data_IF_716191574361
#
_entry.id   IF_716191574361
#
_cell.length_a   1.000
_cell.length_b   1.000
_cell.length_c   1.000
_cell.angle_alpha   90.00
_cell.angle_beta   90.00
_cell.angle_gamma   90.00
#
_symmetry.space_group_name_H-M   'P 1'
#
loop_
_entity.id
_entity.type
_entity.pdbx_description
1 polymer ?
#
# COMPACT_ATOMS: atom_id res chain seq x y z
N UNK A 1 -53.52 -47.21 -43.26
CA UNK A 1 -53.50 -45.32 -43.44
C UNK A 1 -53.09 -44.95 -41.93
N UNK A 2 -52.16 -45.01 -42.00
CA UNK A 2 -51.59 -44.94 -40.74
C UNK A 2 -50.96 -43.27 -40.50
N UNK A 3 -52.03 -42.18 -40.08
CA UNK A 3 -51.40 -40.36 -39.54
C UNK A 3 -50.38 -40.38 -38.81
N UNK A 4 -49.42 -40.62 -38.52
CA UNK A 4 -48.15 -40.14 -37.47
C UNK A 4 -48.21 -38.59 -37.10
N UNK A 5 -48.55 -38.44 -35.95
CA UNK A 5 -49.38 -37.21 -34.63
C UNK A 5 -47.65 -36.85 -34.32
N UNK A 6 -47.24 -35.72 -35.32
CA UNK A 6 -45.64 -35.19 -34.60
C UNK A 6 -45.84 -34.18 -33.54
N UNK A 7 -45.53 -34.75 -32.12
CA UNK A 7 -45.58 -33.98 -31.07
C UNK A 7 -44.54 -32.93 -31.08
N UNK A 8 -44.87 -31.73 -31.57
CA UNK A 8 -44.14 -30.18 -31.35
C UNK A 8 -43.20 -30.23 -29.93
N UNK A 9 -42.28 -29.96 -28.92
CA UNK A 9 -42.06 -30.07 -27.58
C UNK A 9 -41.61 -28.94 -27.78
N UNK A 10 -42.06 -27.80 -26.93
CA UNK A 10 -41.64 -26.55 -26.81
C UNK A 10 -40.31 -25.78 -26.06
N UNK A 11 -39.48 -25.67 -26.76
CA UNK A 11 -38.19 -25.79 -26.14
C UNK A 11 -37.52 -24.39 -25.86
N UNK A 12 -38.44 -23.30 -25.27
CA UNK A 12 -38.62 -22.06 -25.18
C UNK A 12 -37.96 -21.61 -23.77
N UNK A 13 -37.52 -22.58 -22.44
CA UNK A 13 -37.34 -21.81 -21.49
C UNK A 13 -36.11 -22.13 -20.53
N UNK A 14 -34.98 -22.97 -21.88
CA UNK A 14 -34.05 -22.86 -21.20
C UNK A 14 -32.73 -22.24 -21.58
N UNK A 15 -32.84 -21.07 -22.82
CA UNK A 15 -31.93 -20.08 -23.15
C UNK A 15 -32.45 -18.62 -21.67
N UNK A 16 -33.07 -18.54 -21.06
CA UNK A 16 -33.44 -17.47 -20.52
C UNK A 16 -32.44 -17.77 -19.22
N UNK A 17 -32.42 -18.82 -18.44
CA UNK A 17 -31.66 -19.21 -17.58
C UNK A 17 -30.22 -18.87 -17.43
N UNK A 18 -29.66 -18.91 -18.46
CA UNK A 18 -28.10 -19.18 -19.09
C UNK A 18 -27.93 -17.58 -19.28
N UNK A 19 -28.54 -16.41 -19.83
CA UNK A 19 -28.60 -15.23 -19.54
C UNK A 19 -28.23 -14.51 -18.57
N UNK A 20 -29.26 -15.04 -17.62
CA UNK A 20 -28.98 -14.27 -16.04
C UNK A 20 -27.78 -14.88 -15.36
N UNK A 21 -27.37 -15.76 -15.53
CA UNK A 21 -26.14 -16.26 -15.00
C UNK A 21 -24.48 -15.91 -15.57
N UNK A 22 -24.85 -15.55 -16.61
CA UNK A 22 -23.23 -15.16 -17.31
C UNK A 22 -23.53 -13.15 -16.54
N UNK A 23 -24.35 -12.46 -16.46
CA UNK A 23 -24.81 -11.05 -15.96
C UNK A 23 -24.34 -10.77 -14.86
N UNK A 24 -24.58 -12.43 -14.17
CA UNK A 24 -23.92 -11.95 -12.17
C UNK A 24 -22.30 -12.05 -12.30
N UNK A 25 -22.25 -12.84 -13.36
CA UNK A 25 -20.76 -13.18 -12.91
C UNK A 25 -19.72 -11.98 -14.09
N UNK A 26 -20.37 -11.16 -14.75
CA UNK A 26 -19.71 -10.23 -14.69
C UNK A 26 -19.66 -8.62 -14.36
N UNK A 27 -20.19 -9.15 -12.77
CA UNK A 27 -20.41 -7.97 -11.73
C UNK A 27 -19.21 -8.16 -10.38
N UNK A 28 -18.50 -9.23 -10.79
CA UNK A 28 -17.37 -9.66 -9.72
C UNK A 28 -15.81 -9.60 -10.16
N UNK A 29 -15.84 -8.70 -11.24
CA UNK A 29 -14.61 -7.84 -12.00
C UNK A 29 -14.14 -6.80 -11.43
N UNK A 30 -14.86 -6.18 -10.66
CA UNK A 30 -14.82 -4.56 -10.16
C UNK A 30 -13.08 -5.35 -9.18
N UNK A 31 -12.37 -4.60 -10.11
CA UNK A 31 -10.73 -4.32 -10.04
C UNK A 31 -10.38 -4.38 -8.61
N UNK A 32 -9.41 -4.78 -8.13
CA UNK A 32 -8.83 -4.68 -7.12
C UNK A 32 -8.37 -2.89 -6.78
N UNK A 33 -9.41 -2.22 -6.05
CA UNK A 33 -9.07 -0.80 -6.02
C UNK A 33 -7.48 -0.54 -5.38
N UNK A 34 -6.87 -0.36 -6.01
CA UNK A 34 -5.40 0.47 -5.22
C UNK A 34 -5.72 2.05 -4.78
N UNK A 35 -5.11 2.46 -3.45
CA UNK A 35 -4.88 3.40 -2.49
C UNK A 35 -4.08 4.74 -3.57
N UNK A 36 -3.34 4.12 -4.53
CA UNK A 36 -3.00 5.12 -5.56
C UNK A 36 -3.77 5.77 -6.03
N UNK A 37 -4.85 4.87 -6.34
CA UNK A 37 -6.29 5.64 -7.16
C UNK A 37 -7.05 6.29 -7.26
N UNK A 38 -7.16 6.93 -5.90
CA UNK A 38 -7.80 7.82 -4.58
C UNK A 38 -7.77 8.67 -5.07
N UNK A 39 -8.72 9.77 -5.67
CA UNK A 39 -8.81 11.02 -6.31
C UNK A 39 -8.90 12.12 -5.44
N UNK A 40 -8.11 13.00 -5.40
CA UNK A 40 -7.89 14.27 -4.58
C UNK A 40 -9.51 14.42 -4.32
N UNK A 41 -9.77 15.36 -2.88
CA UNK A 41 -11.30 15.48 -3.06
C UNK A 41 -11.93 14.56 -2.26
N UNK A 42 -11.47 13.02 -2.19
CA UNK A 42 -12.48 12.13 -1.69
C UNK A 42 -12.51 12.03 -0.28
N UNK A 43 -13.71 12.13 0.37
CA UNK A 43 -13.69 11.67 2.19
C UNK A 43 -13.41 10.48 2.57
N UNK A 44 -12.11 11.64 3.64
CA UNK A 44 -11.34 10.11 4.24
C UNK A 44 -11.85 8.88 4.67
N UNK A 45 -13.32 9.28 4.96
CA UNK A 45 -14.66 8.34 5.71
C UNK A 45 -14.82 7.10 4.52
N UNK A 46 -14.53 7.67 3.09
CA UNK A 46 -15.24 6.63 1.81
C UNK A 46 -13.34 5.77 1.85
N UNK A 47 -12.39 6.47 1.85
CA UNK A 47 -10.92 5.37 1.68
C UNK A 47 -10.69 5.06 2.83
N UNK A 48 -11.35 5.14 4.51
CA UNK A 48 -11.54 4.02 5.71
C UNK A 48 -12.74 3.08 4.95
N UNK A 49 -13.19 3.40 4.75
CA UNK A 49 -14.63 2.08 4.07
C UNK A 49 -13.69 1.39 3.72
N UNK A 50 -13.13 1.10 2.61
CA UNK A 50 -12.63 0.89 1.38
C UNK A 50 -10.71 -0.29 1.88
N UNK A 51 -10.63 1.02 2.51
CA UNK A 51 -8.88 0.26 2.49
C UNK A 51 -8.44 0.06 4.21
N UNK A 52 -9.96 0.30 5.22
CA UNK A 52 -9.57 0.21 6.60
C UNK A 52 -8.86 1.42 6.95
N UNK A 53 -8.18 1.55 8.38
CA UNK A 53 -8.32 2.61 9.46
C UNK A 53 -6.45 2.89 8.75
N UNK A 54 -5.92 3.94 8.84
CA UNK A 54 -4.53 4.35 8.51
C UNK A 54 -3.71 3.63 10.10
N UNK A 55 -2.43 3.31 9.19
CA UNK A 55 -1.43 2.71 10.33
C UNK A 55 -0.96 3.93 10.86
N UNK A 56 -0.85 5.24 10.59
CA UNK A 56 -0.59 6.53 11.49
C UNK A 56 -1.52 7.91 10.75
N UNK A 57 -1.42 8.67 11.70
CA UNK A 57 -2.49 9.23 11.64
C UNK A 57 -1.53 10.31 12.57
N UNK A 58 -0.90 11.73 11.58
CA UNK A 58 -0.09 12.67 12.68
C UNK A 58 -1.23 14.21 12.12
N UNK A 59 -1.50 15.26 13.20
CA UNK A 59 -1.89 16.08 13.13
C UNK A 59 -0.86 17.12 12.83
N UNK A 60 -1.05 17.88 12.19
CA UNK A 60 -0.49 19.06 11.42
C UNK A 60 -0.98 20.23 12.35
N UNK A 61 -0.44 21.79 12.78
CA UNK A 61 -0.39 22.48 13.32
C UNK A 61 -2.10 23.85 12.82
N UNK A 62 -1.64 23.61 11.55
CA UNK A 62 -2.05 24.36 10.48
C UNK A 62 -4.05 23.50 10.79
N UNK A 63 -3.78 22.08 11.11
CA UNK A 63 -5.14 21.73 11.50
C UNK A 63 -5.51 20.51 10.01
N UNK A 64 -4.61 20.48 9.53
CA UNK A 64 -4.33 19.42 8.45
C UNK A 64 -3.97 18.16 9.17
N UNK A 65 -4.14 17.05 8.62
CA UNK A 65 -3.39 15.65 9.13
C UNK A 65 -2.93 14.91 8.04
N UNK A 66 -1.73 14.50 8.56
CA UNK A 66 -0.82 13.23 7.91
C UNK A 66 -1.66 11.83 7.91
N UNK A 67 -1.78 11.15 7.36
CA UNK A 67 -2.48 9.72 6.99
C UNK A 67 -1.87 8.71 6.76
N UNK A 68 -1.45 7.81 6.70
CA UNK A 68 -0.58 6.56 6.25
C UNK A 68 -1.45 5.18 6.15
N UNK A 69 -1.08 4.62 5.06
CA UNK A 69 -1.76 2.98 5.03
C UNK A 69 -0.11 2.01 4.64
N UNK A 70 0.56 2.19 5.22
CA UNK A 70 1.68 1.07 5.72
C UNK A 70 1.25 -0.40 5.42
N UNK A 71 2.02 -1.40 4.48
CA UNK A 71 1.77 -2.44 4.18
C UNK A 71 3.15 -2.79 5.02
N UNK A 72 3.88 -1.91 5.50
CA UNK A 72 4.82 -2.86 6.70
C UNK A 72 4.60 -3.71 7.76
N UNK A 73 5.41 -4.87 7.85
CA UNK A 73 7.05 -5.23 7.67
C UNK A 73 6.63 -6.14 6.51
N UNK A 74 5.76 -6.60 6.05
CA UNK A 74 5.52 -7.74 5.29
C UNK A 74 5.41 -7.29 3.60
N UNK A 75 4.69 -6.11 3.29
CA UNK A 75 4.67 -5.17 2.19
C UNK A 75 5.65 -4.33 1.90
N UNK A 76 5.80 -4.21 0.54
CA UNK A 76 7.06 -2.87 -0.31
C UNK A 76 6.57 -1.62 -0.49
N UNK A 77 5.26 -1.26 0.39
CA UNK A 77 4.44 0.13 -0.29
C UNK A 77 3.48 0.83 0.80
N UNK A 78 3.97 2.04 1.47
CA UNK A 78 2.99 2.50 1.86
C UNK A 78 2.27 4.05 1.15
N UNK A 79 1.16 3.90 1.18
CA UNK A 79 0.04 4.82 0.74
C UNK A 79 0.26 6.30 1.51
N UNK A 80 0.33 7.77 1.91
CA UNK A 80 -0.25 8.41 2.45
C UNK A 80 -0.77 9.60 1.38
N UNK A 81 -1.48 10.43 2.73
CA UNK A 81 -1.59 11.52 1.81
C UNK A 81 -1.84 12.71 3.20
N UNK A 82 -2.37 14.24 2.95
CA UNK A 82 -2.85 15.35 3.73
C UNK A 82 -4.05 14.69 3.89
N UNK A 83 -4.71 15.31 4.85
CA UNK A 83 -6.27 15.06 4.98
C UNK A 83 -6.69 16.74 5.14
N UNK A 84 -7.62 17.69 4.34
CA UNK A 84 -7.76 18.68 4.72
C UNK A 84 -8.81 19.00 6.34
N UNK A 85 -8.85 20.29 6.75
CA UNK A 85 -9.56 20.36 7.77
C UNK A 85 -11.40 19.92 7.13
N UNK A 86 -11.50 19.46 6.27
CA UNK A 86 -13.26 19.12 6.10
C UNK A 86 -12.76 17.89 5.79
N UNK A 87 -12.05 17.32 6.09
CA UNK A 87 -11.44 15.62 6.34
C UNK A 87 -11.53 14.99 4.37
N UNK A 88 -11.32 15.55 3.83
CA UNK A 88 -10.69 15.60 2.30
C UNK A 88 -9.03 15.12 1.93
N UNK A 89 -9.47 14.01 1.38
CA UNK A 89 -7.73 13.81 0.71
C UNK A 89 -7.13 14.66 -0.34
N UNK A 90 -6.01 15.24 -0.02
CA UNK A 90 -5.31 15.79 -0.66
C UNK A 90 -4.78 15.53 -2.22
N UNK A 91 -4.19 14.34 -1.64
CA UNK A 91 -3.44 13.59 -2.89
C UNK A 91 -2.97 11.99 -2.41
N UNK A 92 -3.41 10.77 -2.74
CA UNK A 92 -2.94 9.77 -2.43
C UNK A 92 -1.36 9.58 -3.19
N UNK A 93 -0.26 9.17 -1.94
CA UNK A 93 0.83 8.97 -3.21
C UNK A 93 1.71 7.30 -2.50
N UNK A 94 2.63 7.14 -3.17
CA UNK A 94 3.43 6.10 -2.55
C UNK A 94 4.67 7.10 -1.94
N UNK A 95 4.75 6.34 -0.70
CA UNK A 95 5.88 6.90 0.26
C UNK A 95 7.42 6.51 -0.04
N UNK A 96 7.40 5.14 0.11
CA UNK A 96 8.43 4.18 -0.22
C UNK A 96 9.30 3.91 -1.50
N UNK A 97 9.73 5.26 -1.55
CA UNK A 97 10.14 5.65 -3.16
C UNK A 97 11.79 6.12 -3.15
N UNK A 98 12.46 5.86 -4.02
CA UNK A 98 14.18 6.72 -4.13
C UNK A 98 13.83 7.86 -3.78
N UNK A 99 12.73 8.59 -4.87
CA UNK A 99 12.58 10.28 -5.02
C UNK A 99 12.16 10.48 -2.85
N UNK A 100 11.25 9.85 -2.49
CA UNK A 100 10.58 9.99 -1.20
C UNK A 100 11.86 10.44 -0.43
N UNK A 101 12.27 8.86 -0.27
CA UNK A 101 13.83 8.98 0.72
C UNK A 101 14.88 10.04 0.18
N UNK A 102 14.93 10.09 -0.89
CA UNK A 102 15.79 11.30 -0.85
C UNK A 102 15.58 12.94 0.29
N UNK A 103 14.45 13.10 0.48
CA UNK A 103 14.15 14.39 1.20
C UNK A 103 14.82 14.15 2.58
N UNK A 104 15.28 13.26 3.25
CA UNK A 104 15.99 12.48 4.36
C UNK A 104 17.46 13.75 3.99
N UNK A 105 18.02 13.92 2.71
CA UNK A 105 19.26 14.75 2.91
C UNK A 105 18.79 15.92 3.07
N UNK A 106 17.96 16.70 2.76
CA UNK A 106 17.59 18.19 3.38
C UNK A 106 17.08 18.47 4.78
N UNK A 107 17.97 18.52 5.17
CA UNK A 107 17.62 19.38 6.69
C UNK A 107 17.59 17.91 7.83
N UNK A 108 17.25 18.08 8.86
CA UNK A 108 16.90 17.45 10.10
C UNK A 108 15.90 16.89 9.91
N UNK A 109 16.30 15.04 9.96
CA UNK A 109 14.87 14.78 10.60
C UNK A 109 14.80 14.14 11.91
N UNK A 110 13.96 14.19 12.70
CA UNK A 110 13.28 13.05 13.56
C UNK A 110 12.81 11.93 13.36
N UNK A 111 12.67 11.44 14.74
CA UNK A 111 12.25 9.86 15.00
C UNK A 111 10.46 10.05 14.42
N UNK A 112 9.83 11.27 14.74
CA UNK A 112 8.26 11.28 14.77
C UNK A 112 8.06 12.06 13.49
N UNK A 113 8.99 12.89 12.57
CA UNK A 113 8.73 12.88 11.21
C UNK A 113 9.25 12.68 10.45
N UNK A 114 10.12 11.38 10.61
CA UNK A 114 10.59 10.17 9.87
C UNK A 114 9.06 9.11 9.75
N UNK A 115 8.23 8.70 10.96
CA UNK A 115 7.00 8.31 11.33
C UNK A 115 6.32 8.65 10.48
N UNK A 116 5.55 9.98 10.77
CA UNK A 116 4.49 11.09 10.28
C UNK A 116 4.54 10.90 8.46
N UNK A 117 5.98 11.38 8.24
CA UNK A 117 6.43 11.05 6.32
C UNK A 117 6.38 9.64 5.62
N UNK A 118 6.61 8.70 6.63
CA UNK A 118 7.21 6.81 5.80
C UNK A 118 5.76 6.17 6.40
N UNK A 119 5.55 6.59 7.71
CA UNK A 119 5.10 5.36 8.00
C UNK A 119 6.14 4.74 9.17
N UNK A 120 5.61 3.83 9.80
CA UNK A 120 6.12 2.82 10.82
C UNK A 120 6.98 1.83 9.83
N UNK A 121 8.44 1.58 10.46
CA UNK A 121 9.47 1.04 9.26
C UNK A 121 9.01 -1.08 9.82
N UNK A 122 9.73 -1.20 9.03
CA UNK A 122 9.54 -2.80 8.99
C UNK A 122 9.87 -3.80 10.26
N UNK A 123 11.47 -2.83 10.78
CA UNK A 123 12.12 -3.36 11.43
C UNK A 123 12.79 -2.40 12.31
N UNK A 124 13.41 -2.75 13.30
CA UNK A 124 14.09 -1.64 14.02
C UNK A 124 15.30 -2.59 14.63
N UNK A 125 16.33 -2.47 14.41
CA UNK A 125 17.18 -2.58 15.13
C UNK A 125 18.56 -1.59 15.38
N UNK A 126 19.07 -2.17 16.35
CA UNK A 126 20.93 -1.74 16.83
C UNK A 126 21.56 -1.94 16.24
N UNK A 127 22.68 -1.20 15.79
CA UNK A 127 23.69 -1.95 15.19
C UNK A 127 24.96 -1.94 16.17
N UNK A 128 25.43 -2.51 16.22
CA UNK A 128 26.64 -3.24 17.21
C UNK A 128 28.19 -2.15 17.27
N UNK A 129 28.22 -2.00 15.74
CA UNK A 129 29.09 -0.47 15.25
C UNK A 129 29.08 0.52 15.24
N UNK A 130 28.89 1.40 16.45
CA UNK A 130 28.40 2.81 16.00
C UNK A 130 27.70 3.06 17.03
N UNK A 131 26.55 2.20 18.31
CA UNK A 131 25.36 2.16 18.92
C UNK A 131 24.27 3.24 18.57
N UNK A 132 24.29 3.10 16.85
CA UNK A 132 23.12 3.34 16.45
C UNK A 132 21.71 2.88 15.95
N UNK A 133 20.55 3.10 16.40
CA UNK A 133 19.31 2.64 15.78
C UNK A 133 19.24 2.12 14.50
N UNK A 134 18.78 1.57 13.73
CA UNK A 134 18.19 1.47 12.52
C UNK A 134 16.87 0.92 12.20
N UNK A 135 16.44 1.95 11.60
CA UNK A 135 14.66 1.64 11.00
C UNK A 135 15.14 1.45 9.10
N UNK A 136 14.09 0.19 9.24
CA UNK A 136 14.61 -0.68 8.08
C UNK A 136 13.00 -0.51 7.40
N UNK A 137 13.30 0.07 6.40
CA UNK A 137 11.74 0.34 5.18
C UNK A 137 11.91 -1.05 3.97
N UNK A 138 10.67 -2.08 3.71
CA UNK A 138 10.98 -2.35 2.52
C UNK A 138 10.40 -1.59 1.36
N UNK A 139 11.37 -1.69 0.27
CA UNK A 139 10.32 -0.75 -0.39
C UNK A 139 10.84 -1.70 -1.80
N UNK A 140 10.46 -0.52 -3.07
CA UNK A 140 10.85 -0.94 -4.37
C UNK A 140 11.88 -0.09 -4.85
N UNK A 141 13.20 -0.24 -4.86
CA UNK A 141 14.33 0.95 -5.34
C UNK A 141 14.03 0.85 -6.96
N UNK A 142 14.08 1.84 -7.40
CA UNK A 142 13.40 1.84 -8.94
C UNK A 142 12.48 1.27 -9.25
N UNK A 143 10.98 0.87 -8.63
CA UNK A 143 10.38 0.57 -8.92
C UNK A 143 10.05 -1.18 -9.61
N UNK A 144 11.55 -1.61 -9.15
CA UNK A 144 11.97 -2.75 -9.96
C UNK A 144 12.44 -3.99 -8.92
N UNK A 145 13.81 -3.33 -7.91
CA UNK A 145 14.21 -4.57 -6.85
C UNK A 145 13.66 -4.35 -5.66
N UNK A 146 13.70 -5.41 -4.91
CA UNK A 146 12.98 -6.03 -3.89
C UNK A 146 14.40 -5.59 -2.96
N UNK A 147 14.44 -4.28 -2.29
CA UNK A 147 15.41 -3.65 -1.55
C UNK A 147 14.85 -3.00 -0.17
N UNK A 148 15.81 -2.94 0.75
CA UNK A 148 15.16 -2.64 2.08
C UNK A 148 16.26 -1.01 2.20
N UNK A 149 15.54 0.19 2.93
CA UNK A 149 16.24 1.58 2.86
C UNK A 149 16.30 1.65 4.38
N UNK A 150 17.72 1.66 4.54
CA UNK A 150 18.00 1.59 6.02
C UNK A 150 18.25 3.27 6.16
N UNK A 151 17.64 3.72 7.34
CA UNK A 151 17.93 5.00 8.10
C UNK A 151 18.30 4.44 9.61
N UNK A 152 19.59 5.25 10.00
CA UNK A 152 19.99 5.50 10.68
C UNK A 152 19.89 6.53 11.73
N UNK A 153 19.13 6.36 13.05
CA UNK A 153 18.49 7.30 13.91
C UNK A 153 19.61 8.03 14.94
N UNK A 154 20.79 7.96 14.39
CA UNK A 154 21.74 7.91 16.12
C UNK A 154 21.87 6.91 17.54
N UNK A 155 22.37 7.13 18.06
CA UNK A 155 22.56 6.24 19.35
C UNK A 155 21.44 6.70 20.30
N UNK A 156 20.99 7.44 20.04
CA UNK A 156 19.68 8.33 20.63
C UNK A 156 18.12 7.85 20.42
N UNK A 157 18.30 7.27 19.57
CA UNK A 157 16.80 7.14 18.12
C UNK A 157 16.28 8.19 17.83
N UNK A 158 16.69 9.35 18.32
CA UNK A 158 15.81 10.67 17.84
C UNK A 158 15.55 11.37 16.49
N UNK A 159 16.89 11.11 16.02
CA UNK A 159 17.30 12.16 14.67
C UNK A 159 18.35 11.35 13.79
N UNK A 160 17.75 11.46 12.26
CA UNK A 160 18.38 10.74 11.26
C UNK A 160 19.72 11.14 11.14
N UNK A 161 21.12 10.57 10.88
CA UNK A 161 22.17 10.58 10.71
C UNK A 161 22.53 10.33 9.54
N UNK A 162 22.39 9.27 8.62
CA UNK A 162 22.40 8.64 7.54
C UNK A 162 21.40 7.93 6.98
N UNK A 163 20.97 7.44 5.62
CA UNK A 163 20.45 6.45 5.12
C UNK A 163 20.63 5.90 3.97
N UNK A 164 20.94 5.01 3.41
CA UNK A 164 21.12 3.98 2.38
C UNK A 164 20.28 2.98 1.79
N UNK A 165 19.97 2.47 0.53
CA UNK A 165 19.70 1.60 0.34
C UNK A 165 20.47 0.32 0.69
N UNK A 166 19.91 -0.91 0.71
CA UNK A 166 20.60 -2.49 0.18
C UNK A 166 19.18 -3.28 0.12
N UNK A 167 19.98 -4.56 -0.06
CA UNK A 167 19.47 -5.77 -0.26
C UNK A 167 18.05 -6.30 0.71
N UNK A 168 17.17 -6.37 0.09
CA UNK A 168 16.19 -7.41 0.80
C UNK A 168 16.25 -8.31 1.45
N UNK A 169 16.62 -9.14 2.52
CA UNK A 169 17.25 -10.32 2.76
C UNK A 169 15.89 -10.87 2.45
N UNK A 170 14.88 -11.04 2.61
CA UNK A 170 13.75 -11.89 2.70
C UNK A 170 13.71 -12.24 1.38
N UNK A 171 13.88 -11.41 0.10
CA UNK A 171 13.81 -11.64 -1.40
C UNK A 171 15.03 -12.40 -1.43
N UNK A 172 16.07 -12.93 -0.89
CA UNK A 172 17.65 -13.71 -1.22
C UNK A 172 17.02 -14.56 -1.14
N UNK A 173 15.99 -15.01 0.17
CA UNK A 173 15.67 -16.18 0.49
C UNK A 173 15.14 -17.05 -0.52
N UNK A 174 14.10 -16.86 -1.32
CA UNK A 174 13.03 -17.28 -2.26
C UNK A 174 13.32 -17.45 -3.25
N UNK A 175 14.73 -17.66 -3.98
CA UNK A 175 15.76 -18.43 -4.54
C UNK A 175 15.91 -19.85 -4.74
N UNK A 176 15.95 -20.41 -3.50
CA UNK A 176 16.80 -21.61 -3.47
C UNK A 176 15.20 -22.67 -3.19
N UNK A 177 14.26 -22.48 -3.41
CA UNK A 177 13.20 -23.60 -3.70
C UNK A 177 13.08 -24.70 -5.09
N UNK A 178 14.69 -25.08 -5.86
CA UNK A 178 14.24 -26.09 -6.27
C UNK A 178 15.49 -26.86 -6.38
N UNK A 179 15.28 -27.91 -5.43
CA UNK A 179 15.77 -29.13 -5.79
C UNK A 179 14.83 -30.49 -5.53
#
# INVERSE_FOLDING_TARGET
MNITQINGHNDRTRTTKSLLGLLAAALALTGCAQLQSVPAGTPIAEVEKQFGKPTTVCANTDGTQRMIWSQQPMGQYAYGSFVSKEGNVVAMKQLLTDAHFAMLSQGKWTAQQVTCEFGPPANTDGVAKGNEIVWAYRYKQSDVWASMMYVYMGADGKEVTHFHPGPDPWSLHGGDSRH
#
